data_IF_804128596443
#
_entry.id   IF_804128596443
#
_cell.length_a   1.000
_cell.length_b   1.000
_cell.length_c   1.000
_cell.angle_alpha   90.00
_cell.angle_beta   90.00
_cell.angle_gamma   90.00
#
_symmetry.space_group_name_H-M   'P 1'
#
loop_
_entity.id
_entity.type
_entity.pdbx_description
1 polymer ?
#
# COMPACT_ATOMS: atom_id res chain seq x y z
N UNK A 1 -0.16 5.44 34.89
CA UNK A 1 -0.24 7.17 34.45
C UNK A 1 0.34 7.51 33.28
N UNK A 2 -0.04 7.34 31.90
CA UNK A 2 0.27 7.95 30.84
C UNK A 2 -0.45 9.36 30.74
N UNK A 3 1.18 10.35 30.70
CA UNK A 3 0.83 11.41 30.53
C UNK A 3 0.04 12.01 29.18
N UNK A 4 -1.31 12.29 28.81
CA UNK A 4 -1.96 12.97 27.72
C UNK A 4 -1.04 13.29 26.85
N UNK A 5 -0.34 12.87 26.09
CA UNK A 5 0.32 13.67 25.07
C UNK A 5 -0.35 14.93 24.61
N UNK A 6 -0.49 16.74 25.18
CA UNK A 6 -0.80 17.89 24.32
C UNK A 6 -0.65 17.13 22.99
N UNK A 7 -2.02 17.54 22.20
CA UNK A 7 -1.35 17.22 20.67
C UNK A 7 -0.94 18.11 20.04
N UNK A 8 0.62 17.94 19.82
CA UNK A 8 1.73 18.27 19.28
C UNK A 8 0.78 18.95 18.05
N UNK A 9 1.14 20.17 17.62
CA UNK A 9 0.70 20.65 16.34
C UNK A 9 1.93 20.09 15.34
N UNK A 10 1.14 19.33 14.11
CA UNK A 10 2.18 18.82 12.86
C UNK A 10 2.17 19.65 11.93
N UNK A 11 3.28 20.12 11.06
CA UNK A 11 3.75 21.22 11.05
C UNK A 11 4.09 20.96 9.14
N UNK A 12 3.39 21.22 8.33
CA UNK A 12 3.44 21.23 6.87
C UNK A 12 4.20 22.44 5.83
N UNK A 13 5.21 21.76 5.00
CA UNK A 13 5.56 22.62 4.32
C UNK A 13 4.26 23.58 3.25
N UNK A 14 5.13 24.65 2.82
CA UNK A 14 3.96 25.72 1.86
C UNK A 14 4.28 24.41 0.80
N UNK A 15 4.64 23.82 0.53
CA UNK A 15 5.23 22.90 -1.40
C UNK A 15 3.30 22.30 -1.30
N UNK A 16 2.95 22.62 -2.51
CA UNK A 16 1.83 21.75 -2.49
C UNK A 16 0.56 22.34 -2.14
N UNK A 17 0.75 23.89 -2.42
CA UNK A 17 -0.18 25.33 -1.61
C UNK A 17 -1.56 24.46 -1.21
N UNK A 18 -2.31 23.91 -2.28
CA UNK A 18 -3.80 23.49 -2.08
C UNK A 18 -3.56 22.15 -1.10
N UNK A 19 -3.04 21.12 -1.17
CA UNK A 19 -3.32 20.19 -0.29
C UNK A 19 -3.00 20.26 0.89
N UNK A 20 -1.82 21.58 1.25
CA UNK A 20 -1.58 22.19 2.41
C UNK A 20 -2.43 22.62 3.29
N UNK A 21 -3.40 23.68 2.42
CA UNK A 21 -4.16 24.41 2.64
C UNK A 21 -5.40 23.53 2.87
N UNK A 22 -6.01 22.69 2.45
CA UNK A 22 -6.98 21.64 2.22
C UNK A 22 -6.64 20.86 3.90
N UNK A 23 -5.43 20.41 4.19
CA UNK A 23 -5.35 19.30 5.29
C UNK A 23 -5.27 20.60 6.77
N UNK A 24 -4.57 21.96 6.51
CA UNK A 24 -4.98 23.04 7.98
C UNK A 24 -6.46 23.13 7.66
N UNK A 25 -7.12 23.11 6.95
CA UNK A 25 -8.52 24.08 7.57
C UNK A 25 -9.44 22.42 7.63
N UNK A 26 -9.30 21.22 7.75
CA UNK A 26 -9.84 19.90 7.98
C UNK A 26 -9.29 19.60 9.64
N UNK A 27 -7.69 19.60 9.63
CA UNK A 27 -7.04 19.52 11.10
C UNK A 27 -6.99 20.47 11.85
N UNK A 28 -7.41 21.26 12.97
CA UNK A 28 -7.04 21.90 13.50
C UNK A 28 -5.89 22.12 14.26
N UNK A 29 -4.85 21.13 14.08
CA UNK A 29 -3.71 20.84 14.89
C UNK A 29 -2.54 20.93 14.15
N UNK A 30 -3.05 21.08 12.52
CA UNK A 30 -2.28 21.08 11.75
C UNK A 30 -1.82 22.63 11.12
N UNK A 31 -0.83 22.86 11.14
CA UNK A 31 -0.19 24.59 10.70
C UNK A 31 0.52 24.25 9.22
N UNK A 32 0.39 25.14 8.36
CA UNK A 32 1.34 25.25 7.23
C UNK A 32 2.42 26.77 8.12
N UNK A 33 3.95 26.17 7.32
CA UNK A 33 4.93 27.08 7.86
C UNK A 33 5.52 27.68 6.16
N UNK A 34 6.21 28.60 6.86
CA UNK A 34 7.02 29.90 6.24
C UNK A 34 7.89 29.10 4.76
N UNK A 35 8.37 28.40 5.34
CA UNK A 35 9.17 27.56 4.27
C UNK A 35 9.06 25.66 4.93
N UNK A 36 10.16 25.35 4.31
CA UNK A 36 10.73 23.71 4.55
C UNK A 36 11.41 23.78 5.82
N UNK A 37 12.48 25.31 6.12
CA UNK A 37 13.25 25.08 7.00
C UNK A 37 12.55 25.58 8.45
N UNK A 38 11.50 26.07 8.46
CA UNK A 38 10.49 26.45 9.21
C UNK A 38 9.94 25.00 10.17
N UNK A 39 9.35 24.33 8.86
CA UNK A 39 8.96 22.72 9.57
C UNK A 39 10.24 21.96 9.95
N UNK A 40 11.15 21.65 9.73
CA UNK A 40 12.39 21.38 10.37
C UNK A 40 12.94 21.69 11.84
N UNK A 41 12.60 23.18 11.84
CA UNK A 41 12.75 23.94 13.27
C UNK A 41 12.14 23.85 14.60
N UNK A 42 10.75 23.12 13.87
CA UNK A 42 9.82 23.20 14.56
C UNK A 42 9.12 21.66 15.07
N UNK A 43 10.28 21.00 14.76
CA UNK A 43 9.75 19.10 14.07
C UNK A 43 10.22 18.45 14.75
N UNK A 44 10.10 17.42 16.24
CA UNK A 44 10.97 16.56 16.43
C UNK A 44 10.85 15.69 16.03
N UNK A 45 9.88 15.43 14.76
CA UNK A 45 10.20 14.27 13.83
C UNK A 45 9.74 14.79 12.40
N UNK A 46 10.89 14.87 11.41
CA UNK A 46 10.84 15.24 10.28
C UNK A 46 10.59 14.28 9.10
N UNK A 47 9.41 14.32 8.69
CA UNK A 47 9.02 13.33 7.46
C UNK A 47 9.08 13.69 6.30
N UNK A 48 10.54 13.20 5.63
CA UNK A 48 10.62 13.45 3.96
C UNK A 48 9.71 12.03 2.69
N UNK A 49 8.53 13.23 2.41
CA UNK A 49 7.50 12.37 1.26
C UNK A 49 7.58 13.20 0.39
N UNK A 50 8.90 13.24 -0.78
CA UNK A 50 8.97 13.95 -1.62
C UNK A 50 9.26 13.33 -2.58
N UNK A 51 8.64 13.56 -3.87
CA UNK A 51 8.64 12.39 -5.22
C UNK A 51 10.38 12.79 -5.94
N UNK A 52 10.58 12.00 -6.77
CA UNK A 52 12.50 11.72 -6.97
C UNK A 52 12.45 13.25 -8.28
N UNK A 53 11.41 13.52 -8.81
CA UNK A 53 11.88 14.93 -9.71
C UNK A 53 11.80 16.46 -8.39
N UNK A 54 11.09 16.65 -7.46
CA UNK A 54 11.17 17.29 -6.55
C UNK A 54 12.27 17.42 -5.31
N UNK A 55 13.37 16.52 -5.32
CA UNK A 55 13.67 15.97 -4.35
C UNK A 55 15.14 17.22 -4.69
N UNK A 56 15.52 17.61 -5.75
CA UNK A 56 16.88 18.56 -5.54
C UNK A 56 15.95 19.81 -4.80
N UNK A 57 15.20 20.33 -5.27
CA UNK A 57 14.43 21.59 -4.96
C UNK A 57 14.15 21.70 -3.41
N UNK A 58 13.41 20.18 -3.10
CA UNK A 58 12.58 20.54 -1.93
C UNK A 58 14.05 20.27 -0.93
N UNK A 59 14.97 19.31 -1.01
CA UNK A 59 16.12 19.47 -0.22
C UNK A 59 17.17 20.53 0.07
N UNK A 60 16.87 21.40 -0.63
CA UNK A 60 18.52 22.34 -1.46
C UNK A 60 18.42 23.34 0.37
N UNK A 61 19.36 23.21 0.91
CA UNK A 61 19.98 24.38 1.62
C UNK A 61 19.20 23.83 3.14
N UNK A 62 18.33 22.47 3.00
CA UNK A 62 17.94 22.10 4.27
C UNK A 62 18.37 21.80 5.36
N UNK A 63 18.37 21.89 6.77
CA UNK A 63 18.98 21.41 7.86
C UNK A 63 18.18 21.15 8.92
N UNK A 64 18.70 20.08 9.47
CA UNK A 64 17.76 19.36 10.80
C UNK A 64 18.62 18.94 11.43
N UNK A 65 18.45 19.54 12.88
CA UNK A 65 19.57 19.26 13.74
C UNK A 65 19.16 18.32 13.92
N UNK A 66 20.31 17.62 15.10
CA UNK A 66 20.92 16.28 15.83
C UNK A 66 20.01 15.96 16.69
N UNK A 67 18.87 16.65 17.64
CA UNK A 67 18.14 16.01 18.51
C UNK A 67 16.62 15.55 18.05
N UNK A 68 16.67 15.50 16.61
CA UNK A 68 15.20 14.98 16.42
C UNK A 68 15.35 13.90 15.46
N UNK A 69 14.25 13.20 15.00
CA UNK A 69 14.70 11.87 13.93
C UNK A 69 13.63 12.42 12.62
N UNK A 70 14.28 11.66 11.56
CA UNK A 70 14.15 11.82 10.10
C UNK A 70 13.52 10.72 9.38
N UNK A 71 12.43 10.74 9.07
CA UNK A 71 11.77 9.50 8.68
C UNK A 71 11.63 9.82 7.26
N UNK A 72 12.13 9.30 6.44
CA UNK A 72 12.06 9.12 4.98
C UNK A 72 11.46 8.06 3.84
N UNK A 73 10.65 8.62 3.21
CA UNK A 73 9.46 8.51 2.53
C UNK A 73 9.82 8.03 1.09
N UNK A 74 11.31 8.24 0.54
CA UNK A 74 11.98 8.85 -0.46
C UNK A 74 12.19 7.53 -0.77
N UNK A 75 11.90 6.88 -2.17
CA UNK A 75 12.47 5.66 -2.99
C UNK A 75 14.08 5.98 -3.59
N UNK A 76 14.50 5.21 -3.31
CA UNK A 76 15.76 5.48 -3.91
C UNK A 76 17.05 6.50 -3.52
N UNK A 77 17.00 6.59 -2.23
CA UNK A 77 17.91 7.71 -1.57
C UNK A 77 18.36 6.89 -0.36
N UNK A 78 19.44 7.18 -0.18
CA UNK A 78 20.10 6.11 0.97
C UNK A 78 20.26 6.65 2.11
N UNK A 79 20.47 6.05 3.56
CA UNK A 79 20.48 6.90 4.77
C UNK A 79 21.43 7.80 4.96
N UNK A 80 23.03 7.23 4.37
CA UNK A 80 24.28 8.34 3.99
C UNK A 80 24.07 9.52 3.71
N UNK A 81 23.39 9.22 2.10
CA UNK A 81 22.85 10.36 1.30
C UNK A 81 21.77 11.52 2.16
N UNK A 82 21.17 11.05 3.04
CA UNK A 82 20.23 12.17 3.42
C UNK A 82 20.69 12.23 4.42
N UNK A 83 22.00 11.74 5.11
CA UNK A 83 22.73 12.71 6.46
C UNK A 83 23.47 13.59 6.05
N UNK A 84 24.01 13.62 4.61
CA UNK A 84 25.17 14.48 3.91
C UNK A 84 24.19 15.21 3.80
N UNK A 85 22.96 15.26 3.34
CA UNK A 85 22.58 16.29 2.35
C UNK A 85 21.78 17.17 3.49
N UNK A 86 21.06 16.98 4.31
CA UNK A 86 20.53 17.19 5.40
C UNK A 86 21.52 17.97 6.48
N UNK A 87 23.20 17.66 6.57
CA UNK A 87 24.28 17.90 7.49
C UNK A 87 23.39 17.37 9.32
N UNK A 88 22.67 16.18 9.21
CA UNK A 88 22.85 16.12 10.43
C UNK A 88 22.98 14.86 10.64
N UNK A 89 23.49 14.81 11.97
CA UNK A 89 23.51 13.36 13.19
C UNK A 89 22.32 12.75 13.90
N UNK A 90 21.28 13.39 13.54
CA UNK A 90 20.04 12.44 13.88
C UNK A 90 19.62 11.37 13.57
N UNK A 91 18.79 10.13 14.09
CA UNK A 91 18.66 8.93 13.60
C UNK A 91 17.55 9.27 11.93
N UNK A 92 18.04 8.77 10.94
CA UNK A 92 17.63 8.48 9.83
C UNK A 92 16.93 7.07 9.50
N UNK A 93 15.54 7.04 9.45
CA UNK A 93 14.93 5.89 8.91
C UNK A 93 14.08 5.65 7.73
N UNK A 94 14.48 4.91 7.25
CA UNK A 94 13.68 4.77 5.91
C UNK A 94 12.81 3.93 5.64
N UNK A 95 11.25 4.45 5.34
CA UNK A 95 10.29 3.32 5.54
C UNK A 95 9.36 3.66 4.38
N UNK A 96 8.99 2.54 3.64
CA UNK A 96 7.47 1.67 2.83
C UNK A 96 6.27 1.82 2.99
N UNK A 97 5.58 3.19 3.04
CA UNK A 97 4.17 3.09 3.85
C UNK A 97 3.34 3.10 2.10
N UNK A 98 2.66 1.87 2.05
CA UNK A 98 1.53 1.65 1.32
C UNK A 98 -0.15 2.36 1.26
N UNK A 99 -0.27 2.81 0.33
CA UNK A 99 -1.72 3.64 0.82
C UNK A 99 -3.23 3.01 2.17
N UNK A 100 -2.74 1.78 1.85
CA UNK A 100 -3.61 0.79 3.01
C UNK A 100 -2.97 1.29 4.55
N UNK A 101 -2.48 1.69 4.39
CA UNK A 101 -1.72 2.74 6.12
C UNK A 101 -2.88 3.09 6.46
N UNK A 102 -3.74 4.02 5.54
CA UNK A 102 -4.70 4.84 5.99
C UNK A 102 -6.12 3.86 7.11
N UNK A 103 -6.21 2.70 6.81
CA UNK A 103 -6.84 1.83 7.35
C UNK A 103 -6.07 1.02 8.07
N UNK A 104 -4.88 0.65 8.53
CA UNK A 104 -3.84 0.19 9.50
C UNK A 104 -4.22 -1.23 9.16
N UNK A 105 -4.27 -1.30 8.10
CA UNK A 105 -4.05 -2.70 7.26
C UNK A 105 -2.82 -3.15 6.87
N UNK A 106 -2.17 -2.27 6.57
CA UNK A 106 -0.81 -2.75 5.87
C UNK A 106 0.54 -3.17 7.33
N UNK A 107 1.74 -4.00 6.63
CA UNK A 107 2.91 -3.54 7.56
C UNK A 107 3.73 -2.57 6.61
N UNK A 108 4.22 -1.42 7.68
CA UNK A 108 5.22 -0.55 6.78
C UNK A 108 6.75 -1.49 7.70
N UNK A 109 7.63 -1.64 6.30
CA UNK A 109 8.64 -1.62 6.04
C UNK A 109 9.44 -0.71 6.80
N UNK A 110 10.48 -0.56 7.78
CA UNK A 110 11.44 0.36 8.66
C UNK A 110 13.01 0.03 8.33
N UNK A 111 13.28 0.99 8.23
CA UNK A 111 14.81 0.72 7.88
C UNK A 111 16.16 1.61 8.84
N UNK A 112 16.48 1.82 9.79
CA UNK A 112 16.57 0.90 10.72
C UNK A 112 15.32 0.40 11.31
N UNK A 113 15.47 -0.34 12.25
CA UNK A 113 13.98 0.17 13.19
C UNK A 113 14.06 1.07 14.32
N UNK A 114 12.81 1.91 14.56
CA UNK A 114 13.12 3.18 15.67
C UNK A 114 11.32 3.09 15.85
N UNK A 115 11.64 3.19 17.53
CA UNK A 115 9.78 3.78 18.03
C UNK A 115 9.13 4.55 17.08
N UNK A 116 9.83 5.49 16.90
CA UNK A 116 8.91 6.35 15.69
C UNK A 116 8.16 6.21 15.10
N UNK A 117 8.91 5.57 14.06
CA UNK A 117 7.90 4.75 12.68
C UNK A 117 7.29 3.72 13.01
N UNK A 118 7.44 3.41 14.28
CA UNK A 118 6.38 1.54 14.29
C UNK A 118 5.46 2.01 14.87
N UNK A 119 4.98 3.39 15.90
CA UNK A 119 3.50 3.79 16.48
C UNK A 119 2.84 4.16 15.45
N UNK A 120 1.45 3.44 15.49
CA UNK A 120 0.08 3.61 14.95
C UNK A 120 0.18 3.76 13.62
N UNK A 121 0.81 2.51 12.71
CA UNK A 121 0.17 2.84 11.24
C UNK A 121 0.28 0.99 10.89
N UNK A 122 -0.80 0.63 12.07
CA UNK A 122 -0.86 -0.91 11.43
C UNK A 122 0.26 -2.10 12.12
N UNK A 123 0.89 -2.33 11.56
CA UNK A 123 2.03 -3.48 11.63
C UNK A 123 3.40 -2.14 11.18
N UNK A 124 4.75 -3.06 12.01
CA UNK A 124 5.81 -2.62 11.22
C UNK A 124 6.94 -3.80 10.77
N UNK A 125 7.29 -3.73 10.06
CA UNK A 125 8.73 -4.84 9.58
C UNK A 125 9.99 -4.37 9.63
N UNK A 126 10.71 -4.34 10.85
CA UNK A 126 11.60 -3.34 11.33
C UNK A 126 13.19 -4.42 10.61
N UNK A 127 13.59 -3.72 9.48
CA UNK A 127 15.23 -4.38 8.78
C UNK A 127 16.21 -3.60 9.41
N UNK A 128 17.22 -4.26 9.66
CA UNK A 128 18.87 -4.01 10.32
C UNK A 128 19.40 -3.08 9.00
N UNK A 129 19.29 -3.77 7.72
CA UNK A 129 19.93 -3.46 6.38
C UNK A 129 18.93 -2.91 5.57
N UNK A 130 19.94 -1.77 4.30
CA UNK A 130 19.05 -1.38 3.88
C UNK A 130 19.07 -2.21 2.27
N UNK A 131 19.70 -3.12 1.95
CA UNK A 131 20.18 -4.19 1.08
C UNK A 131 18.52 -4.72 1.01
N UNK A 132 18.44 -5.08 2.82
CA UNK A 132 16.90 -5.95 2.47
C UNK A 132 15.65 -5.03 2.30
N UNK A 133 15.62 -3.81 3.02
CA UNK A 133 14.94 -3.26 2.57
C UNK A 133 14.50 -2.44 0.92
N UNK A 134 15.87 -2.54 0.38
CA UNK A 134 15.57 -2.44 -1.26
C UNK A 134 15.15 -3.54 -2.05
N UNK A 135 15.20 -4.97 -1.38
CA UNK A 135 14.26 -5.86 -1.60
C UNK A 135 13.14 -5.81 -1.88
N UNK A 136 12.41 -5.58 -0.17
CA UNK A 136 10.98 -4.97 -0.27
C UNK A 136 10.54 -3.78 -0.93
N UNK A 137 10.98 -2.81 -1.53
CA UNK A 137 10.79 -2.01 -1.89
C UNK A 137 10.72 -2.12 -3.58
N UNK A 138 11.65 -3.10 -4.00
CA UNK A 138 10.90 -3.81 -5.48
C UNK A 138 10.00 -4.91 -5.70
N UNK A 139 9.57 -5.42 -4.26
CA UNK A 139 8.26 -6.17 -4.30
C UNK A 139 7.07 -5.06 -4.37
N UNK A 140 7.25 -4.18 -3.67
CA UNK A 140 5.90 -3.01 -3.95
C UNK A 140 5.91 -2.69 -5.38
N UNK A 141 6.53 -2.85 -6.37
CA UNK A 141 6.65 -1.98 -7.54
C UNK A 141 5.97 -3.43 -8.63
N UNK A 142 5.67 -4.33 -8.01
CA UNK A 142 4.65 -5.22 -8.97
C UNK A 142 3.10 -4.93 -8.28
N UNK A 143 3.19 -4.00 -7.81
CA UNK A 143 1.30 -3.44 -7.44
C UNK A 143 0.89 -3.12 -8.75
N UNK A 144 1.63 -2.47 -9.31
CA UNK A 144 0.78 -2.00 -10.63
C UNK A 144 0.59 -2.82 -11.91
N UNK A 145 1.85 -3.71 -11.83
CA UNK A 145 1.79 -5.00 -12.73
C UNK A 145 0.47 -5.96 -12.67
N UNK A 146 0.02 -6.28 -10.65
CA UNK A 146 -1.27 -6.90 -10.67
C UNK A 146 -2.09 -6.22 -11.67
N UNK A 147 -2.26 -4.56 -10.83
CA UNK A 147 -3.75 -4.01 -11.94
C UNK A 147 -3.65 -4.23 -12.98
N UNK A 148 -2.42 -4.29 -14.35
CA UNK A 148 -2.14 -4.43 -15.54
C UNK A 148 -2.85 -5.65 -15.76
N UNK A 149 -2.19 -6.98 -15.03
CA UNK A 149 -2.77 -8.29 -15.41
C UNK A 149 -4.48 -8.39 -15.14
N UNK A 150 -5.15 -7.79 -14.22
CA UNK A 150 -6.36 -7.52 -14.05
C UNK A 150 -7.12 -7.40 -15.22
N UNK A 151 -6.18 -5.36 -15.77
CA UNK A 151 -7.26 -4.77 -16.79
C UNK A 151 -6.94 -6.08 -18.20
N UNK A 152 -5.89 -6.51 -18.32
CA UNK A 152 -5.77 -7.07 -19.13
C UNK A 152 -6.81 -8.42 -19.76
N UNK A 153 -6.94 -9.31 -18.45
CA UNK A 153 -7.88 -10.26 -18.41
C UNK A 153 -9.84 -9.17 -18.70
N UNK A 154 -10.12 -8.00 -18.03
CA UNK A 154 -11.10 -7.51 -18.28
C UNK A 154 -11.47 -7.51 -19.95
N UNK A 155 -10.01 -6.60 -21.06
CA UNK A 155 -9.90 -6.22 -21.98
C UNK A 155 -10.38 -7.50 -23.10
N UNK A 156 -9.49 -8.80 -22.53
CA UNK A 156 -10.05 -10.32 -23.07
C UNK A 156 -11.04 -10.65 -23.51
N UNK A 157 -11.68 -10.49 -21.83
CA UNK A 157 -13.06 -11.00 -21.67
C UNK A 157 -14.54 -10.29 -22.86
N UNK A 158 -13.91 -8.55 -22.95
CA UNK A 158 -14.76 -7.80 -23.48
C UNK A 158 -14.52 -8.26 -25.30
N UNK A 159 -13.24 -8.83 -25.45
CA UNK A 159 -13.18 -9.19 -27.00
C UNK A 159 -14.02 -10.63 -27.30
N UNK A 160 -14.07 -11.21 -25.98
CA UNK A 160 -14.67 -12.14 -26.14
C UNK A 160 -16.27 -11.93 -26.15
N UNK A 161 -17.03 -10.83 -26.60
CA UNK A 161 -18.57 -10.48 -26.43
C UNK A 161 -18.88 -10.12 -25.02
N UNK A 162 -17.84 -10.34 -23.72
CA UNK A 162 -18.99 -9.95 -22.26
C UNK A 162 -18.92 -8.26 -22.27
N UNK A 163 -19.98 -7.84 -21.74
CA UNK A 163 -20.37 -6.24 -21.74
C UNK A 163 -19.35 -5.98 -21.00
N UNK A 164 -18.22 -4.86 -20.77
CA UNK A 164 -16.67 -4.27 -20.51
C UNK A 164 -17.31 -3.80 -19.14
N UNK A 165 -18.25 -4.05 -18.45
CA UNK A 165 -18.54 -3.22 -16.77
C UNK A 165 -18.71 -4.61 -16.24
N UNK A 166 -19.72 -5.59 -17.00
CA UNK A 166 -20.01 -6.87 -16.30
C UNK A 166 -18.28 -7.54 -16.28
N UNK A 167 -17.48 -7.22 -17.14
CA UNK A 167 -16.53 -7.90 -17.34
C UNK A 167 -15.17 -7.64 -15.77
N UNK A 168 -15.41 -5.99 -15.81
CA UNK A 168 -14.78 -5.36 -15.11
C UNK A 168 -14.79 -5.59 -13.14
N UNK A 169 -16.51 -5.51 -13.09
CA UNK A 169 -17.18 -6.51 -12.03
C UNK A 169 -16.91 -7.32 -11.84
N UNK A 170 -16.94 -8.57 -12.76
CA UNK A 170 -16.56 -9.63 -12.28
C UNK A 170 -15.27 -10.37 -11.84
N UNK A 171 -14.22 -9.45 -12.88
CA UNK A 171 -12.79 -9.83 -12.28
C UNK A 171 -12.64 -9.49 -10.96
N UNK A 172 -12.84 -7.98 -10.92
CA UNK A 172 -12.84 -7.63 -9.34
C UNK A 172 -13.36 -8.30 -8.16
N UNK A 173 -14.54 -8.35 -8.36
CA UNK A 173 -15.11 -9.60 -7.58
C UNK A 173 -14.45 -11.15 -6.91
N UNK A 174 -14.03 -11.66 -8.20
CA UNK A 174 -13.37 -13.04 -7.81
C UNK A 174 -11.85 -12.71 -7.34
N UNK A 175 -10.89 -11.47 -7.86
CA UNK A 175 -9.52 -11.24 -7.09
C UNK A 175 -9.33 -10.56 -6.15
N UNK A 176 -10.72 -10.17 -5.59
CA UNK A 176 -11.02 -9.26 -4.27
C UNK A 176 -11.18 -10.65 -3.17
N UNK A 177 -12.13 -11.84 -3.68
CA UNK A 177 -12.34 -12.92 -3.15
C UNK A 177 -11.19 -13.65 -2.52
N UNK A 178 -10.60 -14.31 -3.35
CA UNK A 178 -8.79 -14.74 -3.52
C UNK A 178 -7.99 -13.97 -2.64
N UNK A 179 -8.15 -12.71 -2.63
CA UNK A 179 -6.71 -11.99 -2.50
C UNK A 179 -7.27 -12.49 -0.65
N UNK A 180 -8.61 -12.31 -0.31
CA UNK A 180 -8.85 -12.65 1.34
C UNK A 180 -8.00 -13.95 1.86
N UNK A 181 -8.05 -14.69 1.28
CA UNK A 181 -7.31 -15.67 1.36
C UNK A 181 -5.09 -15.41 1.83
N UNK A 182 -4.65 -14.38 1.43
CA UNK A 182 -3.75 -13.89 1.65
C UNK A 182 -3.56 -13.65 2.85
N UNK A 183 -4.86 -13.77 3.93
CA UNK A 183 -4.95 -13.19 5.04
C UNK A 183 -4.72 -14.50 6.03
N UNK A 184 -4.39 -15.58 5.38
CA UNK A 184 -4.25 -16.82 6.27
C UNK A 184 -2.53 -17.28 6.51
N UNK A 185 -2.14 -16.63 7.86
CA UNK A 185 -0.49 -16.66 7.70
C UNK A 185 -0.57 -18.12 8.10
N UNK A 186 -1.38 -19.26 8.02
CA UNK A 186 -0.79 -20.92 8.53
C UNK A 186 -0.69 -21.23 7.11
N UNK A 187 -1.27 -20.79 5.81
CA UNK A 187 -0.81 -21.51 4.47
C UNK A 187 0.12 -20.61 3.75
N UNK A 188 1.46 -21.48 3.07
CA UNK A 188 2.56 -20.96 2.05
C UNK A 188 1.68 -20.47 0.93
N UNK A 189 2.51 -19.68 -0.08
CA UNK A 189 1.64 -19.09 -1.15
C UNK A 189 1.57 -20.41 -1.80
N UNK A 190 2.56 -21.25 -1.80
CA UNK A 190 1.96 -22.77 -2.88
C UNK A 190 1.19 -23.51 -2.22
N UNK A 191 0.98 -23.68 -1.27
CA UNK A 191 -0.56 -24.16 -0.54
C UNK A 191 -1.72 -23.22 -1.06
N UNK A 192 -1.64 -22.21 -1.62
CA UNK A 192 -2.97 -21.39 -1.86
C UNK A 192 -2.99 -21.76 -2.72
N UNK A 193 -1.96 -21.96 -4.07
CA UNK A 193 -2.26 -22.23 -5.40
C UNK A 193 -2.65 -23.68 -5.45
N UNK A 194 -2.23 -24.63 -5.01
CA UNK A 194 -2.81 -25.62 -4.61
C UNK A 194 -4.26 -26.52 -4.07
N UNK A 195 -5.13 -25.32 -3.00
CA UNK A 195 -6.26 -25.31 -3.14
C UNK A 195 -7.29 -24.78 -4.15
N UNK A 196 -6.53 -23.96 -5.12
CA UNK A 196 -7.37 -23.48 -6.03
C UNK A 196 -7.20 -24.37 -7.41
N UNK A 197 -6.39 -25.36 -7.26
CA UNK A 197 -6.74 -26.03 -8.49
C UNK A 197 -7.10 -27.48 -8.68
N UNK A 198 -7.57 -27.75 -9.13
CA UNK A 198 -8.10 -28.95 -9.74
C UNK A 198 -7.08 -30.34 -10.49
N UNK A 199 -7.01 -31.14 -10.60
CA UNK A 199 -5.96 -31.72 -11.77
C UNK A 199 -6.54 -31.76 -12.67
N UNK A 200 -5.69 -31.19 -13.64
CA UNK A 200 -6.01 -30.88 -14.94
C UNK A 200 -6.98 -29.88 -15.29
N UNK A 201 -7.12 -29.34 -14.61
CA UNK A 201 -8.04 -27.73 -14.67
C UNK A 201 -7.80 -26.80 -15.07
N UNK A 202 -8.89 -25.78 -15.27
CA UNK A 202 -8.32 -24.63 -15.85
C UNK A 202 -7.21 -23.34 -15.07
N UNK A 203 -7.08 -23.26 -13.70
CA UNK A 203 -6.38 -22.76 -13.59
C UNK A 203 -4.92 -23.62 -13.00
N UNK A 204 -5.00 -24.44 -12.94
CA UNK A 204 -3.27 -25.74 -13.52
C UNK A 204 -2.81 -25.07 -14.74
N UNK A 205 -4.20 -24.98 -15.65
CA UNK A 205 -3.40 -25.14 -17.06
C UNK A 205 -2.74 -23.56 -17.47
N UNK A 206 -3.72 -22.79 -17.09
CA UNK A 206 -3.34 -21.65 -17.33
C UNK A 206 -2.47 -20.98 -16.26
N UNK A 207 -1.95 -21.78 -15.10
CA UNK A 207 -0.43 -21.09 -14.21
C UNK A 207 0.34 -21.81 -15.00
N UNK A 208 0.66 -22.85 -15.35
CA UNK A 208 1.36 -23.77 -16.09
C UNK A 208 1.62 -23.21 -17.69
N UNK A 209 0.83 -23.01 -18.59
CA UNK A 209 1.15 -22.61 -19.74
C UNK A 209 1.74 -21.09 -19.34
N UNK A 210 1.39 -20.36 -18.99
CA UNK A 210 1.33 -18.83 -18.96
C UNK A 210 2.61 -18.59 -17.94
N UNK A 211 2.44 -19.31 -16.54
CA UNK A 211 3.48 -18.37 -15.65
C UNK A 211 4.31 -19.78 -15.59
N UNK A 212 4.94 -20.62 -16.55
CA UNK A 212 6.22 -21.57 -16.45
C UNK A 212 7.45 -20.04 -16.11
N UNK A 213 8.36 -21.36 -16.56
CA UNK A 213 9.57 -21.07 -15.98
C UNK A 213 10.17 -19.96 -16.92
N UNK A 214 9.56 -20.14 -17.81
CA UNK A 214 10.56 -18.28 -18.90
C UNK A 214 9.21 -17.14 -18.28
N UNK A 215 8.30 -17.30 -18.03
CA UNK A 215 7.82 -15.73 -17.35
C UNK A 215 8.05 -15.67 -15.93
N UNK A 216 8.62 -16.32 -15.09
CA UNK A 216 8.70 -16.47 -14.03
C UNK A 216 10.32 -15.84 -13.86
N UNK A 217 11.36 -16.13 -14.65
CA UNK A 217 12.67 -15.83 -14.85
C UNK A 217 12.53 -14.45 -15.60
N UNK A 218 11.91 -14.10 -16.41
CA UNK A 218 11.42 -12.63 -17.41
C UNK A 218 11.14 -11.46 -15.83
N UNK A 219 10.17 -12.21 -14.94
CA UNK A 219 10.16 -11.54 -13.87
C UNK A 219 11.15 -11.25 -12.90
N UNK A 220 11.77 -12.55 -12.47
CA UNK A 220 12.51 -12.10 -11.71
C UNK A 220 14.25 -11.62 -12.20
N UNK A 221 13.96 -11.39 -13.43
CA UNK A 221 15.05 -10.55 -14.11
C UNK A 221 14.66 -9.04 -14.00
N UNK A 222 13.69 -8.91 -14.28
CA UNK A 222 13.23 -7.27 -14.23
C UNK A 222 12.96 -7.01 -12.69
N UNK A 223 13.06 -7.65 -11.22
CA UNK A 223 13.19 -7.38 -10.00
C UNK A 223 14.99 -7.38 -10.01
N UNK A 224 15.60 -7.99 -10.14
CA UNK A 224 17.15 -8.13 -10.44
C UNK A 224 17.47 -6.95 -10.79
N UNK A 225 17.17 -6.16 -12.08
CA UNK A 225 17.39 -5.27 -12.77
C UNK A 225 17.24 -3.98 -11.43
N UNK A 226 15.83 -3.79 -11.62
CA UNK A 226 15.11 -2.78 -10.48
C UNK A 226 15.39 -2.87 -9.54
N UNK A 227 16.09 -3.87 -8.62
CA UNK A 227 17.23 -4.06 -7.25
C UNK A 227 18.54 -3.27 -7.30
N UNK A 228 19.30 -3.70 -8.38
CA UNK A 228 20.57 -2.77 -8.76
C UNK A 228 20.62 -1.77 -8.70
N UNK A 229 19.33 -0.61 -9.58
CA UNK A 229 19.05 0.30 -9.63
C UNK A 229 18.79 1.18 -8.08
N UNK A 230 17.90 0.58 -7.40
CA UNK A 230 18.18 1.14 -5.91
C UNK A 230 19.27 0.75 -5.21
N UNK A 231 20.07 -0.05 -5.69
CA UNK A 231 21.09 -0.45 -5.05
C UNK A 231 22.17 0.73 -5.30
N UNK A 232 22.47 1.06 -6.78
CA UNK A 232 23.47 2.22 -7.49
C UNK A 232 22.88 3.78 -6.89
N UNK A 233 22.00 3.97 -5.99
CA UNK A 233 21.45 5.26 -5.23
C UNK A 233 22.68 6.10 -4.90
N UNK A 234 23.68 6.71 -5.22
CA UNK A 234 24.66 7.70 -4.92
C UNK A 234 24.35 8.94 -4.56
N UNK A 235 25.54 9.39 -4.31
CA UNK A 235 25.46 10.76 -4.49
C UNK A 235 26.01 11.80 -5.77
N UNK A 236 25.08 12.42 -6.12
CA UNK A 236 25.44 13.15 -7.80
C UNK A 236 24.61 13.14 -8.70
N UNK A 237 23.37 11.89 -8.95
CA UNK A 237 22.99 11.79 -9.89
C UNK A 237 21.68 13.19 -10.29
N UNK A 238 21.81 14.03 -10.69
CA UNK A 238 21.18 15.25 -10.99
C UNK A 238 20.16 14.57 -11.74
N UNK A 239 19.12 14.21 -11.90
CA UNK A 239 17.97 14.45 -12.44
C UNK A 239 17.76 14.11 -13.60
N UNK A 240 18.34 12.59 -14.07
CA UNK A 240 17.92 12.02 -14.94
C UNK A 240 17.35 10.60 -14.38
N UNK A 241 15.85 10.35 -14.04
CA UNK A 241 15.04 9.34 -13.97
C UNK A 241 15.51 8.51 -15.49
N UNK A 242 16.43 7.54 -15.42
CA UNK A 242 16.33 6.68 -16.96
C UNK A 242 15.06 6.30 -17.23
N UNK A 243 15.17 6.68 -18.55
CA UNK A 243 13.68 6.08 -18.88
C UNK A 243 13.71 4.79 -18.72
N UNK A 244 13.14 3.99 -17.81
CA UNK A 244 13.06 2.33 -18.11
C UNK A 244 12.76 1.69 -19.55
N UNK A 245 13.14 0.84 -19.75
CA UNK A 245 13.15 0.44 -21.47
C UNK A 245 11.37 0.03 -21.74
N UNK A 246 11.36 0.81 -22.42
CA UNK A 246 9.25 0.62 -22.81
C UNK A 246 8.58 1.66 -22.08
N UNK A 247 9.05 2.66 -20.75
CA UNK A 247 8.19 3.89 -20.23
C UNK A 247 7.28 4.28 -21.26
N UNK A 248 5.69 3.93 -21.19
CA UNK A 248 5.03 4.88 -21.81
C UNK A 248 5.25 6.72 -20.99
N UNK A 249 5.06 7.67 -21.71
CA UNK A 249 4.77 9.07 -21.23
C UNK A 249 3.79 8.77 -20.24
N UNK A 250 4.37 9.28 -19.23
CA UNK A 250 2.93 8.86 -18.35
C UNK A 250 1.89 9.88 -18.48
N UNK A 251 0.61 9.19 -18.44
CA UNK A 251 -1.04 9.54 -18.79
C UNK A 251 -0.91 11.00 -17.75
N UNK A 252 -1.46 12.18 -18.49
CA UNK A 252 -2.15 12.91 -17.57
C UNK A 252 -3.05 12.59 -16.71
N UNK A 253 -2.50 12.12 -15.42
CA UNK A 253 -3.73 11.86 -14.48
C UNK A 253 -4.57 13.25 -14.73
N UNK A 254 -5.66 14.03 -15.22
CA UNK A 254 -6.52 14.43 -14.88
C UNK A 254 -6.59 14.47 -13.09
N UNK A 255 -6.94 15.34 -12.13
CA UNK A 255 -7.35 15.58 -10.74
C UNK A 255 -8.18 14.56 -10.65
N UNK A 256 -8.76 13.40 -9.61
CA UNK A 256 -9.92 12.97 -9.13
C UNK A 256 -10.91 13.98 -8.82
N UNK A 257 -11.88 14.11 -9.66
CA UNK A 257 -12.88 14.88 -9.80
C UNK A 257 -13.75 14.10 -8.54
N UNK A 258 -13.86 13.18 -8.20
CA UNK A 258 -14.78 12.85 -7.01
C UNK A 258 -14.24 13.47 -5.45
N UNK A 259 -15.34 14.07 -5.40
CA UNK A 259 -15.28 14.36 -4.04
C UNK A 259 -15.36 13.51 -3.08
N UNK A 260 -14.23 13.63 -2.24
CA UNK A 260 -13.79 13.13 -0.73
C UNK A 260 -15.05 12.90 -0.06
N UNK A 261 -15.86 12.19 -0.28
CA UNK A 261 -17.06 11.33 0.88
C UNK A 261 -16.64 10.05 1.54
N UNK A 262 -16.09 10.62 2.83
CA UNK A 262 -16.36 9.96 4.50
C UNK A 262 -17.67 9.26 4.50
N UNK A 263 -17.90 7.81 4.05
CA UNK A 263 -18.93 7.82 4.51
C UNK A 263 -18.38 5.93 4.97
N UNK A 264 -17.66 5.47 6.01
CA UNK A 264 -17.78 4.51 6.71
C UNK A 264 -18.52 4.31 7.93
N UNK A 265 -20.19 4.17 8.03
CA UNK A 265 -20.85 3.75 9.02
C UNK A 265 -20.44 2.62 9.31
N UNK A 266 -20.26 2.70 11.05
CA UNK A 266 -19.62 1.24 11.40
C UNK A 266 -20.91 0.23 11.29
N UNK A 267 -21.10 -1.08 11.13
CA UNK A 267 -21.94 -1.77 11.18
C UNK A 267 -22.61 -1.76 13.29
N UNK A 268 -24.12 -1.66 13.39
CA UNK A 268 -24.29 -1.67 14.80
C UNK A 268 -24.69 -2.63 14.88
N UNK A 269 -24.52 -3.73 16.05
CA UNK A 269 -25.43 -5.00 16.05
C UNK A 269 -25.85 -4.68 17.15
N UNK A 270 -27.32 -4.42 16.56
CA UNK A 270 -28.58 -4.55 17.50
C UNK A 270 -28.75 -5.97 17.74
N UNK A 271 -28.32 -6.99 19.38
CA UNK A 271 -29.36 -8.08 19.46
C UNK A 271 -30.90 -7.71 19.79
N UNK A 272 -31.65 -8.40 19.08
CA UNK A 272 -33.04 -8.63 19.21
C UNK A 272 -33.35 -9.42 20.60
N UNK A 273 -33.64 -8.55 21.51
CA UNK A 273 -34.67 -9.50 22.26
C UNK A 273 -35.98 -9.38 22.49
N UNK A 274 -36.80 -10.37 22.06
CA UNK A 274 -38.19 -10.59 22.85
C UNK A 274 -39.17 -9.63 22.40
N UNK A 275 -40.06 -10.43 21.80
CA UNK A 275 -41.74 -10.14 22.42
C UNK A 275 -42.62 -11.48 22.04
N UNK A 276 -43.84 -11.78 22.39
CA UNK A 276 -44.23 -13.41 22.39
C UNK A 276 -45.81 -13.14 21.74
N UNK A 277 -45.99 -14.68 21.21
CA UNK A 277 -47.49 -15.20 21.43
C UNK A 277 -48.45 -15.14 20.26
N UNK A 278 -49.16 -14.74 19.31
CA UNK A 278 -50.21 -15.48 19.31
C UNK A 278 -50.41 -15.76 18.22
N UNK A 279 -51.03 -17.53 18.51
CA UNK A 279 -51.60 -17.97 18.28
C UNK A 279 -52.81 -18.37 17.01
N UNK A 280 -52.75 -19.89 16.61
CA UNK A 280 -53.82 -20.47 15.77
C UNK A 280 -53.44 -20.78 13.75
N UNK A 281 -53.66 -21.74 13.50
CA UNK A 281 -54.00 -22.83 13.75
C UNK A 281 -54.57 -23.76 11.73
N UNK A 282 -54.12 -24.88 11.62
CA UNK A 282 -55.02 -25.58 10.95
C UNK A 282 -53.85 -26.61 10.03
N UNK A 283 -53.99 -27.71 10.10
CA UNK A 283 -52.93 -29.02 9.43
C UNK A 283 -53.45 -29.76 8.21
N UNK A 284 -52.52 -30.21 7.27
CA UNK A 284 -52.18 -30.69 6.40
C UNK A 284 -50.78 -31.61 6.16
N UNK A 285 -50.33 -32.80 6.80
CA UNK A 285 -50.30 -34.06 5.79
C UNK A 285 -49.37 -34.15 4.73
N UNK A 286 -48.07 -35.41 5.07
CA UNK A 286 -47.03 -35.79 4.55
C UNK A 286 -46.43 -35.07 3.85
N UNK A 287 -45.41 -35.39 3.57
CA UNK A 287 -44.87 -36.89 3.30
C UNK A 287 -43.34 -36.86 3.45
N UNK A 288 -42.94 -38.45 3.45
CA UNK A 288 -41.30 -39.07 4.26
C UNK A 288 -40.48 -38.72 2.47
N UNK A 289 -39.36 -38.19 3.11
CA UNK A 289 -38.06 -38.83 2.15
C UNK A 289 -36.88 -38.29 2.82
N UNK A 290 -35.89 -39.52 3.09
CA UNK A 290 -34.34 -39.78 3.66
C UNK A 290 -33.92 -39.41 3.09
N UNK A 291 -32.59 -38.42 3.06
CA UNK A 291 -31.36 -38.95 2.89
C UNK A 291 -30.19 -38.36 3.03
N UNK A 292 -29.04 -38.35 3.79
CA UNK A 292 -27.53 -38.38 3.85
C UNK A 292 -27.07 -37.03 3.26
N UNK A 293 -26.52 -36.79 4.24
CA UNK A 293 -24.91 -36.12 3.95
C UNK A 293 -23.39 -36.59 3.36
N UNK A 294 -22.97 -36.12 2.72
CA UNK A 294 -21.24 -36.32 2.41
C UNK A 294 -20.47 -34.48 2.79
N UNK A 295 -19.97 -35.45 3.95
CA UNK A 295 -18.75 -34.16 3.99
C UNK A 295 -17.71 -34.45 2.99
N UNK A 296 -16.71 -33.08 2.20
CA UNK A 296 -15.81 -33.25 2.32
C UNK A 296 -15.16 -31.99 2.33
#
# INVERSE_FOLDING_TARGET
MRRRRQSAADHLSPRGARTAAELSQRYPNVRVCADNQDVANRSEVVVLAVRPQDRAEALAGLRVGDDGVVISLMTGVGIGELRETLGTGAPVVRAIPLPTVRELRSVTVTCPSHPVADDGLGGALPLADESAFNVLSALTATLTTHYGYLATLTAWAARQGVPAEAADRYVRSLFQGVGRSLGDDKQSLGQLVGHHETPNGLNERIRTTWFGTANSEALTKALDALLADLAQSRAGDTGSASAWPNSPAAPRCSPPTTKWRSDCSTPSTSAAAGSPRTSRSSASTASRSRARSFRR
#
